data_IF_152844932306
#
_entry.id   IF_152844932306
#
_cell.length_a   1.000
_cell.length_b   1.000
_cell.length_c   1.000
_cell.angle_alpha   90.00
_cell.angle_beta   90.00
_cell.angle_gamma   90.00
#
_symmetry.space_group_name_H-M   'P 1'
#
loop_
_entity.id
_entity.type
_entity.pdbx_description
1 polymer ?
#
# COMPACT_ATOMS: atom_id res chain seq x y z
N UNK A 1 53.36 18.09 -29.82
CA UNK A 1 53.49 17.16 -29.19
C UNK A 1 52.14 17.47 -28.18
N UNK A 2 51.03 16.41 -28.32
CA UNK A 2 50.10 15.68 -27.89
C UNK A 2 48.94 16.33 -27.09
N UNK A 3 48.24 15.82 -27.55
CA UNK A 3 46.89 15.92 -26.62
C UNK A 3 46.76 14.99 -25.48
N UNK A 4 46.38 15.83 -24.15
CA UNK A 4 45.72 15.26 -23.36
C UNK A 4 44.09 15.77 -22.85
N UNK A 5 42.52 14.68 -23.33
CA UNK A 5 41.49 15.10 -23.36
C UNK A 5 41.87 15.04 -21.56
N UNK A 6 40.97 16.17 -20.95
CA UNK A 6 40.38 15.87 -19.50
C UNK A 6 39.09 14.63 -19.72
N UNK A 7 38.95 13.93 -19.30
CA UNK A 7 38.08 12.83 -19.21
C UNK A 7 36.98 13.89 -18.07
N UNK A 8 35.83 13.97 -18.51
CA UNK A 8 34.65 14.07 -17.88
C UNK A 8 34.24 12.39 -17.44
N UNK A 9 34.33 12.56 -15.87
CA UNK A 9 33.84 11.56 -14.85
C UNK A 9 32.41 11.84 -14.85
N UNK A 10 31.92 10.94 -15.41
CA UNK A 10 30.30 10.68 -15.26
C UNK A 10 30.12 9.99 -14.34
N UNK A 11 29.55 10.45 -12.94
CA UNK A 11 29.19 10.24 -11.91
C UNK A 11 27.54 9.17 -12.47
N UNK A 12 28.18 7.76 -12.56
CA UNK A 12 27.01 6.55 -12.50
C UNK A 12 26.61 6.88 -11.16
N UNK A 13 25.45 7.61 -10.69
CA UNK A 13 24.29 6.78 -9.67
C UNK A 13 24.21 5.24 -10.11
N UNK A 14 25.14 4.79 -9.36
CA UNK A 14 24.43 3.25 -8.69
C UNK A 14 23.27 3.35 -8.22
N UNK A 15 22.35 3.66 -8.94
CA UNK A 15 21.20 2.75 -7.81
C UNK A 15 21.18 1.56 -7.27
N UNK A 16 21.58 1.77 -5.94
CA UNK A 16 21.00 -0.08 -5.27
C UNK A 16 19.66 0.24 -5.54
N UNK A 17 19.28 -1.45 -6.16
CA UNK A 17 18.70 -1.96 -6.00
C UNK A 17 18.71 -2.86 -5.08
N UNK A 18 17.45 -2.18 -4.34
CA UNK A 18 17.27 -2.82 -3.21
C UNK A 18 16.11 -3.51 -3.37
N UNK A 19 16.67 -5.20 -3.43
CA UNK A 19 15.52 -6.36 -3.96
C UNK A 19 14.50 -6.36 -3.37
N UNK A 20 13.45 -5.50 -4.46
CA UNK A 20 12.16 -5.62 -4.43
C UNK A 20 11.60 -6.57 -3.27
N UNK A 21 11.31 -6.53 -1.92
CA UNK A 21 10.93 -7.72 -1.09
C UNK A 21 10.25 -8.63 -1.42
N UNK A 22 10.20 -9.56 -1.66
CA UNK A 22 9.55 -10.35 -2.58
C UNK A 22 7.92 -10.44 -1.61
N UNK A 23 6.82 -9.89 -2.20
CA UNK A 23 5.48 -9.62 -1.85
C UNK A 23 5.26 -10.90 -1.04
N UNK A 24 5.41 -10.98 -0.07
CA UNK A 24 4.46 -12.12 1.08
C UNK A 24 3.16 -12.07 0.82
N UNK A 25 2.98 -13.75 0.33
CA UNK A 25 1.71 -13.90 -0.07
C UNK A 25 1.06 -13.88 1.68
N UNK A 26 0.54 -12.81 1.37
CA UNK A 26 0.07 -12.80 3.28
C UNK A 26 -1.07 -13.86 3.24
N UNK A 27 -0.92 -14.73 3.10
CA UNK A 27 -2.14 -15.77 3.57
C UNK A 27 -1.67 -15.79 5.34
N UNK A 28 -3.55 -16.57 5.77
CA UNK A 28 -3.71 -16.38 6.88
C UNK A 28 -4.28 -18.03 6.97
N UNK A 29 -4.17 -18.83 7.97
CA UNK A 29 -4.84 -19.76 8.33
C UNK A 29 -5.61 -20.17 9.64
N UNK A 30 -6.28 -20.86 9.62
CA UNK A 30 -7.30 -21.93 10.42
C UNK A 30 -6.44 -23.41 10.52
N UNK A 31 -5.66 -24.07 11.58
CA UNK A 31 -5.08 -25.12 11.07
C UNK A 31 -5.50 -25.76 12.74
N UNK A 32 -5.98 -27.23 12.45
CA UNK A 32 -6.54 -28.33 13.04
C UNK A 32 -5.76 -28.13 14.12
N UNK A 33 -3.90 -28.86 14.09
CA UNK A 33 -3.39 -29.02 15.06
C UNK A 33 -2.97 -27.99 16.06
N UNK A 34 -2.95 -26.62 15.69
CA UNK A 34 -2.78 -25.42 16.54
C UNK A 34 -4.39 -25.14 17.52
N UNK A 35 -5.15 -25.91 17.38
CA UNK A 35 -6.60 -25.84 17.82
C UNK A 35 -6.52 -26.27 19.76
N UNK A 36 -4.84 -26.91 19.84
CA UNK A 36 -5.05 -27.76 21.48
C UNK A 36 -6.38 -28.98 21.33
N UNK A 37 -5.87 -29.61 20.58
CA UNK A 37 -7.39 -30.64 20.91
C UNK A 37 -5.91 -32.09 21.15
N UNK A 38 -6.23 -32.92 21.34
CA UNK A 38 -5.82 -34.17 21.89
C UNK A 38 -6.26 -34.99 20.17
N UNK A 39 -5.43 -36.15 19.87
CA UNK A 39 -6.03 -36.50 18.98
C UNK A 39 -7.24 -37.29 19.11
N UNK A 40 -8.55 -37.62 18.34
CA UNK A 40 -9.82 -38.57 18.59
C UNK A 40 -10.56 -37.70 19.60
N UNK A 41 -9.98 -36.58 20.35
CA UNK A 41 -11.24 -35.90 20.85
C UNK A 41 -12.51 -35.47 20.13
N UNK A 42 -13.41 -35.69 20.76
CA UNK A 42 -14.55 -34.72 20.50
C UNK A 42 -14.23 -33.09 20.03
N UNK A 43 -14.62 -32.47 18.93
CA UNK A 43 -14.68 -31.27 18.76
C UNK A 43 -15.84 -30.45 19.08
N UNK A 44 -15.67 -29.74 19.94
CA UNK A 44 -16.99 -29.08 20.43
C UNK A 44 -17.92 -28.38 19.89
N UNK A 45 -19.14 -28.29 20.42
CA UNK A 45 -20.11 -27.85 19.41
C UNK A 45 -21.25 -26.39 20.47
N UNK A 46 -21.32 -25.23 20.42
CA UNK A 46 -20.32 -24.71 19.35
C UNK A 46 -18.64 -24.62 19.95
N UNK A 47 -17.96 -24.39 18.87
CA UNK A 47 -16.09 -24.37 19.12
C UNK A 47 -15.98 -23.36 18.10
N UNK A 48 -15.06 -22.37 18.97
CA UNK A 48 -13.96 -21.52 18.17
C UNK A 48 -12.83 -21.91 17.69
N UNK A 49 -12.89 -21.70 16.46
CA UNK A 49 -11.09 -22.12 16.05
C UNK A 49 -10.66 -20.27 15.95
N UNK A 50 -9.14 -20.49 16.06
CA UNK A 50 -8.65 -19.44 15.95
C UNK A 50 -7.79 -19.78 14.85
N UNK A 51 -7.47 -18.50 14.07
CA UNK A 51 -6.43 -18.00 12.78
C UNK A 51 -5.05 -18.31 13.48
N UNK A 52 -4.34 -18.29 13.05
CA UNK A 52 -2.32 -18.13 13.06
C UNK A 52 -2.09 -16.44 13.17
N UNK A 53 -3.01 -15.20 12.74
CA UNK A 53 -3.01 -13.74 12.64
C UNK A 53 -3.32 -13.41 13.86
N UNK A 54 -4.39 -14.32 14.53
CA UNK A 54 -5.27 -13.70 15.25
C UNK A 54 -6.43 -12.60 14.85
N UNK A 55 -6.97 -12.79 13.24
CA UNK A 55 -7.31 -11.64 12.87
C UNK A 55 -8.99 -12.01 12.18
N UNK A 56 -9.29 -13.09 12.49
CA UNK A 56 -10.80 -13.78 12.57
C UNK A 56 -10.83 -14.91 13.23
N UNK A 57 -12.02 -15.12 13.37
CA UNK A 57 -12.41 -16.50 14.47
C UNK A 57 -13.26 -17.26 13.63
N UNK A 58 -13.13 -18.72 13.62
CA UNK A 58 -14.35 -19.74 13.07
C UNK A 58 -15.32 -20.26 13.54
N UNK A 59 -16.41 -20.18 14.31
CA UNK A 59 -17.30 -20.20 15.11
C UNK A 59 -17.67 -22.07 13.90
N UNK A 60 -17.64 -23.07 14.83
CA UNK A 60 -17.90 -24.71 14.10
C UNK A 60 -19.18 -24.46 14.87
N UNK A 61 -20.49 -25.21 14.00
CA UNK A 61 -21.52 -25.59 15.12
C UNK A 61 -21.95 -26.89 13.94
N UNK A 62 -22.36 -28.55 14.93
CA UNK A 62 -22.83 -28.85 14.43
C UNK A 62 -23.59 -29.74 14.29
N UNK A 63 -24.61 -30.55 13.55
CA UNK A 63 -25.92 -31.09 14.29
C UNK A 63 -25.83 -32.59 12.74
N UNK A 64 -26.98 -33.19 14.05
CA UNK A 64 -26.94 -34.92 13.25
C UNK A 64 -28.32 -35.02 13.34
N UNK A 65 -29.00 -35.74 11.96
CA UNK A 65 -30.10 -36.66 12.24
C UNK A 65 -29.64 -38.25 11.77
N UNK A 66 -28.75 -38.69 12.14
CA UNK A 66 -28.41 -39.71 11.58
C UNK A 66 -28.81 -41.04 12.91
N UNK A 67 -29.88 -41.87 12.34
CA UNK A 67 -30.60 -42.91 12.92
C UNK A 67 -29.66 -43.91 13.46
N UNK A 68 -28.21 -43.86 14.09
CA UNK A 68 -27.23 -44.47 14.45
C UNK A 68 -26.17 -43.58 15.08
N UNK A 69 -24.92 -44.33 14.96
CA UNK A 69 -23.66 -43.41 15.50
C UNK A 69 -23.11 -42.29 14.91
N UNK A 70 -22.59 -41.28 15.75
CA UNK A 70 -22.13 -39.69 15.08
C UNK A 70 -21.39 -39.49 15.61
N UNK A 71 -20.01 -38.78 15.05
CA UNK A 71 -19.36 -38.00 15.74
C UNK A 71 -18.47 -37.53 14.74
N UNK A 72 -18.28 -36.16 15.40
CA UNK A 72 -17.08 -35.00 15.20
C UNK A 72 -16.12 -34.91 15.94
N UNK A 73 -15.00 -35.17 15.39
CA UNK A 73 -13.70 -35.24 15.78
C UNK A 73 -12.39 -34.77 15.11
N UNK A 74 -11.17 -34.19 16.59
CA UNK A 74 -10.21 -33.87 15.67
C UNK A 74 -9.19 -34.99 15.70
N UNK A 75 -8.57 -35.26 14.34
CA UNK A 75 -7.61 -36.72 14.00
C UNK A 75 -6.25 -35.80 13.59
N UNK A 76 -5.35 -36.68 14.29
CA UNK A 76 -3.90 -35.83 14.15
C UNK A 76 -3.30 -36.81 13.03
N UNK A 77 -4.04 -37.65 12.75
CA UNK A 77 -3.26 -38.65 11.10
C UNK A 77 -3.30 -38.15 9.90
N UNK A 78 -3.12 -38.85 8.99
CA UNK A 78 -3.57 -38.32 7.31
C UNK A 78 -4.32 -39.10 6.40
N UNK A 79 -5.49 -37.90 6.15
CA UNK A 79 -6.00 -38.95 4.64
C UNK A 79 -6.06 -37.66 3.49
N UNK A 80 -6.38 -38.13 2.33
CA UNK A 80 -6.15 -37.16 1.54
C UNK A 80 -4.73 -36.26 1.29
N UNK A 81 -3.77 -36.73 1.49
CA UNK A 81 -2.14 -36.22 1.50
C UNK A 81 -2.27 -34.95 2.63
N UNK A 82 -3.54 -34.60 3.67
CA UNK A 82 -2.89 -33.71 4.94
C UNK A 82 -3.00 -34.23 5.85
N UNK A 83 -2.18 -33.68 6.49
CA UNK A 83 -2.33 -33.70 8.27
C UNK A 83 -2.84 -33.38 9.07
N UNK A 84 -3.51 -34.02 10.03
CA UNK A 84 -4.64 -32.86 11.22
C UNK A 84 -6.10 -32.64 10.50
N UNK A 85 -6.65 -33.29 10.89
CA UNK A 85 -7.65 -33.09 10.15
C UNK A 85 -9.60 -32.74 11.11
N UNK A 86 -10.16 -32.17 10.68
CA UNK A 86 -12.11 -32.75 11.55
C UNK A 86 -12.48 -33.33 10.63
N UNK A 87 -12.36 -34.78 11.73
CA UNK A 87 -13.33 -35.81 11.02
C UNK A 87 -14.70 -36.23 11.23
N UNK A 88 -15.45 -36.36 10.48
CA UNK A 88 -17.00 -36.64 11.08
C UNK A 88 -17.24 -37.61 10.31
N UNK A 89 -17.54 -38.80 11.04
CA UNK A 89 -17.73 -40.00 10.72
C UNK A 89 -19.39 -40.41 11.50
N UNK A 90 -19.84 -41.55 10.70
CA UNK A 90 -21.11 -41.86 11.19
C UNK A 90 -21.19 -43.65 10.66
N UNK A 91 -22.30 -44.48 11.03
CA UNK A 91 -22.33 -45.58 11.15
C UNK A 91 -24.37 -45.64 11.18
N UNK A 92 -24.80 -45.37 9.90
CA UNK A 92 -25.94 -44.87 10.13
C UNK A 92 -27.16 -46.38 9.90
N UNK A 93 -28.17 -47.11 10.73
CA UNK A 93 -28.58 -48.30 11.03
C UNK A 93 -29.73 -48.50 9.49
N UNK A 94 -29.81 -47.27 8.83
CA UNK A 94 -30.77 -46.92 7.52
C UNK A 94 -29.33 -46.19 6.52
N UNK A 95 -29.82 -46.92 4.98
CA UNK A 95 -29.63 -45.69 3.92
C UNK A 95 -30.81 -44.89 3.82
N UNK A 96 -30.25 -43.58 3.62
CA UNK A 96 -31.04 -42.36 3.58
C UNK A 96 -30.68 -41.01 3.78
N UNK A 97 -30.92 -40.41 2.37
CA UNK A 97 -30.59 -39.02 2.25
C UNK A 97 -30.77 -38.21 3.28
N UNK A 98 -31.71 -38.80 4.49
CA UNK A 98 -32.20 -37.49 5.74
C UNK A 98 -31.17 -38.10 6.56
N UNK A 99 -30.85 -38.70 6.20
CA UNK A 99 -29.56 -39.25 7.60
C UNK A 99 -28.54 -39.03 7.23
N UNK A 100 -28.04 -37.52 7.77
CA UNK A 100 -26.37 -36.86 7.55
C UNK A 100 -26.44 -36.13 8.75
N UNK A 101 -24.65 -35.65 8.87
CA UNK A 101 -24.11 -34.81 9.42
C UNK A 101 -23.79 -34.07 9.38
N UNK A 102 -24.41 -32.62 9.42
CA UNK A 102 -24.14 -30.86 8.83
C UNK A 102 -23.06 -30.17 10.44
N UNK A 103 -22.03 -30.07 9.61
CA UNK A 103 -20.99 -28.78 10.23
C UNK A 103 -20.97 -27.34 9.43
N UNK A 104 -21.13 -26.46 10.01
CA UNK A 104 -21.57 -25.15 9.58
C UNK A 104 -20.15 -24.02 10.39
N UNK A 105 -19.18 -23.96 9.50
CA UNK A 105 -18.25 -23.16 9.71
C UNK A 105 -18.59 -21.41 9.42
N UNK A 106 -18.84 -20.78 10.47
CA UNK A 106 -19.25 -19.34 10.20
C UNK A 106 -17.79 -18.59 10.71
N UNK A 107 -17.73 -17.59 9.72
CA UNK A 107 -16.56 -16.91 9.84
C UNK A 107 -17.15 -15.60 10.68
N UNK A 108 -15.75 -14.59 11.61
CA UNK A 108 -16.52 -13.51 12.57
C UNK A 108 -16.66 -12.06 11.09
N UNK A 109 -15.75 -12.02 10.73
CA UNK A 109 -15.85 -11.46 9.26
C UNK A 109 -15.97 -12.43 8.07
N UNK A 110 -16.69 -11.31 6.83
CA UNK A 110 -16.13 -12.03 5.12
C UNK A 110 -14.63 -12.47 5.09
N UNK A 111 -14.14 -13.75 4.89
CA UNK A 111 -12.69 -14.19 3.89
C UNK A 111 -12.94 -14.07 2.63
N UNK A 112 -11.56 -14.36 1.96
CA UNK A 112 -11.13 -13.68 0.79
C UNK A 112 -10.19 -15.15 0.29
N UNK A 113 -10.47 -15.65 -0.80
CA UNK A 113 -8.98 -16.35 -1.54
C UNK A 113 -9.73 -17.89 -0.63
N UNK A 114 -10.76 -17.78 -0.17
CA UNK A 114 -10.40 -19.31 1.26
C UNK A 114 -10.35 -20.54 0.39
N UNK A 115 -9.23 -21.34 0.64
CA UNK A 115 -9.44 -22.81 0.33
C UNK A 115 -9.55 -23.73 1.01
N UNK A 116 -9.30 -24.87 1.08
CA UNK A 116 -10.33 -25.86 1.91
C UNK A 116 -10.01 -27.30 1.35
N UNK A 117 -9.80 -28.48 2.10
CA UNK A 117 -10.48 -29.99 1.19
C UNK A 117 -11.88 -30.20 2.18
N UNK A 118 -12.14 -31.29 1.25
CA UNK A 118 -13.43 -32.47 1.88
C UNK A 118 -12.61 -33.26 1.05
N UNK A 119 -12.09 -34.13 2.06
CA UNK A 119 -11.61 -35.50 2.03
C UNK A 119 -11.93 -36.77 2.27
N UNK A 120 -11.13 -37.99 1.70
CA UNK A 120 -12.00 -39.14 1.60
C UNK A 120 -13.80 -39.47 1.21
N UNK A 121 -13.79 -38.67 0.12
CA UNK A 121 -15.05 -38.98 -0.33
C UNK A 121 -14.81 -40.20 -1.75
N UNK A 122 -15.37 -41.17 -0.98
CA UNK A 122 -14.94 -42.23 -2.23
C UNK A 122 -16.05 -43.65 -1.92
N UNK A 123 -16.57 -44.48 -2.22
CA UNK A 123 -17.27 -45.03 -2.92
C UNK A 123 -16.89 -46.69 -2.78
N UNK A 124 -18.00 -47.78 -2.15
CA UNK A 124 -17.44 -48.96 -2.55
C UNK A 124 -18.97 -49.71 -3.58
N UNK A 125 -18.87 -51.13 -3.40
CA UNK A 125 -20.06 -51.99 -3.90
C UNK A 125 -21.10 -51.80 -3.09
N UNK A 126 -20.74 -51.40 -1.45
CA UNK A 126 -21.55 -51.30 -0.24
C UNK A 126 -22.12 -50.08 0.53
N UNK A 127 -21.45 -49.25 -0.29
CA UNK A 127 -21.68 -47.92 0.49
C UNK A 127 -21.02 -46.38 -0.93
N UNK A 128 -21.68 -45.29 -0.43
CA UNK A 128 -20.71 -44.14 -1.33
C UNK A 128 -21.35 -43.11 -0.61
N UNK A 129 -20.20 -42.24 -0.19
CA UNK A 129 -20.19 -40.82 0.66
C UNK A 129 -20.24 -40.04 0.16
N UNK A 130 -21.52 -38.82 0.22
CA UNK A 130 -22.55 -37.73 -0.61
C UNK A 130 -22.04 -36.77 0.35
N UNK A 131 -21.67 -35.34 -0.33
CA UNK A 131 -21.27 -34.49 0.40
C UNK A 131 -21.87 -33.26 -0.39
N UNK A 132 -22.50 -32.31 0.46
CA UNK A 132 -23.00 -31.15 -0.01
C UNK A 132 -22.01 -30.04 0.44
N UNK A 133 -21.73 -29.11 -0.28
CA UNK A 133 -21.35 -27.97 0.01
C UNK A 133 -22.10 -26.74 0.12
N UNK A 134 -22.15 -26.03 0.86
CA UNK A 134 -22.67 -24.25 0.77
C UNK A 134 -21.83 -23.56 1.45
N UNK A 135 -21.48 -22.04 0.22
CA UNK A 135 -21.32 -20.96 1.05
C UNK A 135 -22.09 -19.74 1.19
N UNK A 136 -22.46 -19.68 1.97
CA UNK A 136 -23.45 -18.21 2.32
C UNK A 136 -24.51 -18.25 2.32
N UNK A 137 -25.45 -19.88 2.49
CA UNK A 137 -25.81 -20.51 2.06
C UNK A 137 -26.64 -20.58 0.77
N UNK A 138 -26.06 -20.87 -0.21
CA UNK A 138 -25.66 -20.89 -1.35
C UNK A 138 -25.01 -22.51 -1.85
N UNK A 139 -25.51 -23.36 -2.52
CA UNK A 139 -25.53 -24.27 -2.70
C UNK A 139 -23.29 -24.01 -4.12
N UNK A 140 -22.26 -24.71 -3.64
CA UNK A 140 -21.47 -25.05 -4.07
C UNK A 140 -21.35 -25.22 -5.48
N UNK A 141 -22.36 -26.15 -6.19
CA UNK A 141 -22.71 -27.13 -7.49
C UNK A 141 -23.66 -26.25 -8.42
N UNK A 142 -24.67 -25.73 -8.10
CA UNK A 142 -25.63 -24.31 -8.38
C UNK A 142 -24.90 -23.23 -9.07
N UNK A 143 -24.57 -23.31 -10.03
CA UNK A 143 -24.10 -21.91 -10.81
C UNK A 143 -22.74 -21.92 -10.74
N UNK A 144 -22.05 -20.97 -10.24
CA UNK A 144 -20.51 -20.99 -10.18
C UNK A 144 -19.75 -22.33 -9.09
N UNK A 145 -19.10 -22.85 -9.46
CA UNK A 145 -18.25 -24.62 -9.03
C UNK A 145 -17.26 -24.01 -8.61
N UNK A 146 -17.00 -23.69 -7.45
CA UNK A 146 -16.01 -22.99 -6.55
C UNK A 146 -15.15 -24.46 -6.03
N UNK A 147 -15.58 -25.96 -6.50
CA UNK A 147 -14.48 -27.18 -7.00
C UNK A 147 -14.01 -27.68 -7.78
N UNK A 148 -12.69 -28.44 -7.54
CA UNK A 148 -12.26 -29.18 -8.35
C UNK A 148 -12.20 -30.96 -7.46
N UNK A 149 -13.30 -31.54 -8.24
CA UNK A 149 -13.10 -32.73 -7.39
C UNK A 149 -11.62 -33.59 -8.23
N UNK A 150 -11.32 -35.04 -7.41
CA UNK A 150 -10.65 -35.44 -7.66
C UNK A 150 -10.80 -36.70 -8.88
N UNK A 151 -10.18 -37.37 -8.95
CA UNK A 151 -10.93 -38.61 -10.36
C UNK A 151 -11.78 -39.68 -9.77
N UNK A 152 -11.42 -39.59 -8.25
CA UNK A 152 -12.34 -40.78 -7.96
C UNK A 152 -13.76 -40.09 -7.14
N UNK A 153 -14.19 -38.75 -7.60
CA UNK A 153 -14.96 -37.81 -7.33
C UNK A 153 -15.95 -37.68 -8.08
N UNK A 154 -17.35 -37.68 -8.39
CA UNK A 154 -18.10 -37.68 -9.21
C UNK A 154 -18.99 -36.49 -9.01
N UNK A 155 -20.03 -35.36 -9.94
CA UNK A 155 -20.88 -34.97 -9.55
C UNK A 155 -22.20 -35.65 -9.13
N UNK A 156 -22.90 -35.47 -8.38
CA UNK A 156 -24.48 -36.16 -8.05
C UNK A 156 -25.10 -35.91 -9.50
N UNK A 157 -25.61 -37.01 -9.35
CA UNK A 157 -26.91 -37.15 -11.08
C UNK A 157 -28.03 -37.61 -10.82
N UNK A 158 -28.11 -37.49 -9.17
CA UNK A 158 -29.79 -38.02 -8.63
C UNK A 158 -30.22 -36.82 -8.50
N UNK A 159 -31.91 -36.64 -7.90
CA UNK A 159 -33.05 -36.12 -8.04
C UNK A 159 -32.75 -35.21 -6.23
N UNK A 160 -32.62 -35.75 -5.30
CA UNK A 160 -32.54 -35.84 -3.93
C UNK A 160 -31.40 -34.94 -3.49
N UNK A 161 -30.13 -34.47 -4.02
CA UNK A 161 -29.27 -34.13 -3.65
C UNK A 161 -28.74 -32.98 -4.61
N UNK A 162 -27.81 -32.51 -4.27
CA UNK A 162 -26.94 -31.17 -5.05
C UNK A 162 -25.37 -31.34 -4.78
N UNK A 163 -24.65 -31.89 -5.34
CA UNK A 163 -23.56 -32.18 -4.32
C UNK A 163 -22.00 -32.98 -5.35
N UNK A 164 -21.37 -33.89 -4.33
CA UNK A 164 -20.49 -34.95 -4.71
C UNK A 164 -20.68 -36.52 -4.08
N UNK A 165 -20.64 -36.93 -4.98
CA UNK A 165 -20.35 -38.33 -4.50
C UNK A 165 -19.19 -38.71 -4.77
N UNK A 166 -18.73 -40.18 -3.78
CA UNK A 166 -17.71 -41.39 -4.82
C UNK A 166 -17.79 -41.83 -5.69
N UNK A 167 -16.91 -41.59 -6.62
CA UNK A 167 -16.58 -42.71 -7.70
C UNK A 167 -15.76 -43.91 -7.88
N UNK A 168 -14.88 -43.60 -7.03
CA UNK A 168 -13.84 -45.02 -6.70
C UNK A 168 -13.64 -45.38 -5.14
N UNK A 169 -13.25 -46.61 -5.22
CA UNK A 169 -12.75 -47.26 -3.75
C UNK A 169 -11.47 -46.87 -3.25
N UNK A 170 -11.09 -45.62 -2.62
CA UNK A 170 -10.13 -44.71 -2.14
C UNK A 170 -9.87 -44.41 -0.40
N UNK A 171 -9.22 -45.73 -0.17
CA UNK A 171 -8.69 -45.03 1.45
C UNK A 171 -8.06 -43.87 1.52
N UNK A 172 -8.23 -42.54 1.93
CA UNK A 172 -7.35 -41.60 2.18
C UNK A 172 -6.28 -41.08 1.12
N UNK A 173 -6.75 -41.75 -0.04
CA UNK A 173 -5.47 -40.97 -1.46
C UNK A 173 -6.14 -39.50 -1.97
N UNK A 174 -6.00 -38.98 -2.28
CA UNK A 174 -6.12 -37.75 -2.72
C UNK A 174 -6.75 -37.50 -4.17
N UNK A 175 -6.61 -38.30 -4.93
CA UNK A 175 -7.83 -38.49 -5.79
C UNK A 175 -9.57 -38.60 -5.14
N UNK A 176 -9.68 -38.62 -4.20
CA UNK A 176 -11.00 -38.26 -3.34
C UNK A 176 -11.19 -37.39 -2.58
N UNK A 177 -10.79 -36.55 -2.98
CA UNK A 177 -10.88 -35.08 -2.23
C UNK A 177 -11.28 -34.16 -3.00
N UNK A 178 -12.34 -33.54 -2.51
CA UNK A 178 -12.95 -31.90 -3.08
C UNK A 178 -11.88 -30.57 -2.79
N UNK A 179 -11.39 -30.35 -3.31
CA UNK A 179 -10.43 -29.20 -3.20
C UNK A 179 -10.93 -27.86 -3.84
N UNK A 180 -11.46 -27.29 -2.53
CA UNK A 180 -12.36 -25.97 -3.04
C UNK A 180 -11.37 -24.36 -2.57
N UNK A 181 -11.89 -23.69 -3.20
CA UNK A 181 -11.14 -21.85 -3.97
C UNK A 181 -12.19 -21.60 -4.28
N UNK A 182 -12.75 -20.69 -3.25
CA UNK A 182 -13.56 -19.39 -3.32
C UNK A 182 -12.85 -17.93 -4.05
N UNK A 183 -11.29 -18.13 -4.52
CA UNK A 183 -11.28 -17.01 -5.01
C UNK A 183 -11.26 -15.68 -4.58
N UNK A 184 -11.95 -14.54 -5.44
CA UNK A 184 -12.21 -13.32 -4.75
C UNK A 184 -13.65 -13.20 -4.18
N UNK A 185 -14.33 -14.35 -4.09
CA UNK A 185 -15.20 -14.48 -3.12
C UNK A 185 -15.62 -14.42 -2.01
N UNK A 186 -16.42 -13.56 -1.72
CA UNK A 186 -16.47 -13.34 0.13
C UNK A 186 -17.14 -14.25 1.20
N UNK A 187 -16.63 -15.33 1.61
CA UNK A 187 -16.96 -16.37 2.63
C UNK A 187 -16.96 -15.71 3.68
N UNK A 188 -18.73 -15.69 4.23
CA UNK A 188 -18.80 -15.34 5.53
C UNK A 188 -19.23 -17.19 6.07
N UNK A 189 -19.46 -17.75 5.70
CA UNK A 189 -19.63 -18.91 6.15
C UNK A 189 -19.54 -20.46 5.17
N UNK A 190 -19.27 -21.37 5.81
CA UNK A 190 -19.55 -22.99 4.82
C UNK A 190 -20.15 -23.71 5.90
N UNK A 191 -21.04 -24.70 4.61
CA UNK A 191 -21.86 -25.50 5.34
C UNK A 191 -21.29 -26.74 4.86
N UNK A 192 -20.95 -27.72 5.58
CA UNK A 192 -20.70 -29.43 4.94
C UNK A 192 -21.66 -30.30 5.68
N UNK A 193 -22.23 -30.66 4.51
CA UNK A 193 -23.31 -32.03 4.83
C UNK A 193 -22.86 -33.23 4.32
N UNK A 194 -22.81 -33.99 5.19
CA UNK A 194 -22.16 -35.30 4.93
C UNK A 194 -23.31 -36.78 5.65
N UNK A 195 -23.44 -37.55 4.12
CA UNK A 195 -23.90 -38.40 4.71
C UNK A 195 -23.98 -39.95 3.42
N UNK A 196 -24.73 -40.61 3.28
CA UNK A 196 -24.26 -41.59 1.90
C UNK A 196 -25.64 -41.35 0.96
N UNK A 197 -25.28 -41.81 -0.08
CA UNK A 197 -26.25 -41.90 -1.31
C UNK A 197 -26.48 -43.63 -1.55
N UNK A 198 -27.54 -42.91 -2.18
CA UNK A 198 -28.10 -44.78 -2.39
C UNK A 198 -27.90 -45.88 -3.39
N UNK A 199 -26.41 -45.09 -3.92
CA UNK A 199 -25.84 -46.10 -4.61
C UNK A 199 -25.30 -47.18 -3.64
N UNK A 200 -25.35 -46.93 -2.42
CA UNK A 200 -25.62 -48.08 -0.96
C UNK A 200 -26.53 -49.30 -1.04
N UNK A 201 -26.78 -50.48 -1.41
CA UNK A 201 -27.75 -51.16 -1.55
C UNK A 201 -28.04 -51.63 0.44
N UNK A 202 -27.36 -50.96 1.11
CA UNK A 202 -27.94 -51.68 2.44
C UNK A 202 -27.02 -50.71 3.31
N UNK A 203 -26.95 -51.27 4.38
CA UNK A 203 -26.36 -50.02 5.90
C UNK A 203 -24.82 -49.74 5.53
N UNK A 204 -24.24 -48.96 5.24
CA UNK A 204 -23.09 -48.69 4.66
C UNK A 204 -22.03 -48.63 5.72
N UNK A 205 -22.09 -49.27 6.72
CA UNK A 205 -21.68 -49.34 7.72
C UNK A 205 -20.66 -48.06 8.25
N UNK A 206 -19.55 -48.56 9.02
CA UNK A 206 -18.77 -46.85 9.30
C UNK A 206 -18.03 -45.65 8.81
N UNK A 207 -18.42 -44.93 8.08
CA UNK A 207 -17.90 -43.91 7.25
C UNK A 207 -17.22 -42.49 7.67
N UNK A 208 -16.31 -42.23 6.80
CA UNK A 208 -16.16 -41.20 7.33
C UNK A 208 -15.53 -39.55 6.31
N UNK A 209 -15.03 -38.68 6.56
CA UNK A 209 -14.73 -37.55 5.94
C UNK A 209 -13.95 -36.55 6.27
N UNK A 210 -13.02 -36.67 6.05
CA UNK A 210 -11.66 -35.52 6.68
C UNK A 210 -12.00 -33.79 5.90
N UNK A 211 -11.84 -32.88 6.69
CA UNK A 211 -12.01 -31.50 6.93
C UNK A 211 -10.73 -30.65 6.50
N UNK A 212 -10.10 -30.21 5.85
CA UNK A 212 -8.43 -29.79 6.10
C UNK A 212 -8.73 -28.57 6.77
N UNK A 213 -7.33 -27.59 6.80
CA UNK A 213 -6.99 -26.82 7.21
C UNK A 213 -7.60 -25.39 6.59
N UNK A 214 -8.24 -24.54 7.10
CA UNK A 214 -8.58 -23.59 6.47
C UNK A 214 -7.65 -22.43 5.79
N UNK A 215 -7.79 -21.84 4.48
CA UNK A 215 -6.42 -21.03 4.18
C UNK A 215 -7.07 -20.08 3.57
N UNK A 216 -6.67 -19.00 3.77
CA UNK A 216 -7.12 -17.77 3.04
C UNK A 216 -6.26 -16.41 2.41
N UNK A 217 -6.27 -15.80 1.68
CA UNK A 217 -5.62 -14.29 1.85
C UNK A 217 -5.59 -13.20 2.52
N UNK A 218 -5.05 -12.40 3.34
CA UNK A 218 -5.30 -11.15 4.03
C UNK A 218 -4.40 -9.97 3.18
N UNK A 219 -5.00 -8.84 3.05
CA UNK A 219 -4.01 -7.64 2.31
C UNK A 219 -3.57 -6.96 3.65
N UNK A 220 -1.91 -6.59 3.18
CA UNK A 220 -1.45 -5.24 4.60
C UNK A 220 -1.22 -4.22 3.46
N UNK A 221 -1.49 -3.16 4.30
CA UNK A 221 -0.99 -2.02 4.26
C UNK A 221 0.42 -1.36 4.78
N UNK A 222 1.61 -1.20 4.27
CA UNK A 222 2.47 -0.75 4.62
C UNK A 222 3.03 0.42 4.26
N UNK A 223 3.05 1.50 5.12
CA UNK A 223 3.08 3.23 4.88
C UNK A 223 4.52 3.39 5.04
N UNK A 224 4.94 4.42 3.64
CA UNK A 224 6.14 4.83 3.89
C UNK A 224 5.95 6.26 3.46
N UNK A 225 7.12 7.28 3.96
CA UNK A 225 7.24 8.91 4.03
C UNK A 225 8.65 8.56 2.80
N UNK A 226 8.47 9.65 1.50
CA UNK A 226 9.94 9.82 0.94
C UNK A 226 10.11 10.98 1.09
N UNK A 227 11.41 11.27 1.41
CA UNK A 227 11.76 13.18 1.33
C UNK A 227 12.75 13.25 0.22
N UNK A 228 12.44 14.44 -0.21
CA UNK A 228 13.32 15.00 -1.71
C UNK A 228 13.45 16.65 -1.18
N UNK A 229 15.18 16.70 -0.96
CA UNK A 229 15.64 17.70 -0.69
C UNK A 229 15.29 18.44 0.83
N UNK A 230 14.80 17.53 1.47
CA UNK A 230 14.23 17.79 3.01
C UNK A 230 15.40 18.61 3.75
N UNK A 231 14.97 19.42 4.70
CA UNK A 231 16.06 19.64 5.66
C UNK A 231 15.93 18.92 7.26
N UNK A 232 17.74 18.28 7.50
CA UNK A 232 17.66 17.29 8.35
C UNK A 232 16.82 17.64 9.63
N UNK A 233 15.68 16.76 10.02
CA UNK A 233 15.14 16.74 11.40
C UNK A 233 13.98 17.78 10.61
N UNK A 234 13.24 17.74 9.50
CA UNK A 234 11.87 17.68 8.94
C UNK A 234 11.52 16.47 9.26
N UNK A 235 10.17 17.04 9.68
CA UNK A 235 9.49 15.77 10.68
C UNK A 235 7.94 15.75 9.92
N UNK A 236 7.15 14.42 9.99
CA UNK A 236 5.86 14.11 9.41
C UNK A 236 5.51 13.20 10.24
N UNK A 237 3.91 13.15 10.51
CA UNK A 237 3.25 12.07 10.12
C UNK A 237 2.28 11.55 9.65
N UNK A 238 2.49 10.03 8.71
CA UNK A 238 1.97 9.21 7.99
C UNK A 238 0.44 8.50 8.87
N UNK A 239 -0.49 8.52 8.81
CA UNK A 239 -1.52 7.43 9.41
C UNK A 239 -2.49 7.27 8.45
N UNK A 240 -2.76 5.66 8.95
CA UNK A 240 -3.81 4.76 7.95
C UNK A 240 -5.20 4.97 8.81
N UNK A 241 -6.35 5.04 8.30
CA UNK A 241 -7.56 5.24 9.14
C UNK A 241 -8.67 4.12 8.87
N UNK A 242 -9.53 3.55 9.71
CA UNK A 242 -10.64 2.40 9.44
C UNK A 242 -12.19 3.27 9.76
N UNK A 243 -12.90 3.51 9.17
CA UNK A 243 -14.14 4.12 10.02
C UNK A 243 -13.50 5.18 10.71
N UNK A 244 -12.23 6.12 10.25
CA UNK A 244 -12.19 7.78 11.12
C UNK A 244 -11.60 7.28 12.39
N UNK A 245 -11.13 5.78 12.64
CA UNK A 245 -10.20 5.21 13.70
C UNK A 245 -8.79 5.26 13.23
N UNK A 246 -7.85 5.77 13.65
CA UNK A 246 -6.28 5.16 13.25
C UNK A 246 -5.75 4.03 13.96
N UNK A 247 -5.55 3.36 12.67
CA UNK A 247 -5.28 1.88 13.23
C UNK A 247 -3.87 1.66 12.89
N UNK A 248 -2.84 2.66 12.09
CA UNK A 248 -1.23 2.42 11.79
C UNK A 248 -1.08 3.95 11.59
N UNK A 249 0.10 4.29 12.19
CA UNK A 249 1.14 5.49 12.18
C UNK A 249 2.20 5.08 11.84
N UNK A 250 3.32 6.22 11.06
CA UNK A 250 4.33 6.37 10.57
C UNK A 250 4.95 7.12 10.85
N UNK A 251 5.58 7.53 12.39
CA UNK A 251 6.65 8.81 12.52
C UNK A 251 7.57 8.71 11.09
N UNK A 252 7.90 9.68 11.05
CA UNK A 252 9.09 10.24 10.13
C UNK A 252 10.19 11.11 10.23
N UNK A 253 11.46 11.03 10.04
CA UNK A 253 12.16 12.26 10.47
C UNK A 253 13.13 12.27 9.57
N UNK A 254 12.98 13.35 8.98
CA UNK A 254 14.09 13.43 7.81
C UNK A 254 15.85 13.43 8.12
N UNK A 255 16.26 12.27 8.32
CA UNK A 255 18.03 11.75 8.57
C UNK A 255 18.71 12.56 7.78
N UNK A 256 18.69 12.54 6.31
CA UNK A 256 18.81 13.13 5.18
C UNK A 256 18.15 13.67 4.20
N UNK A 257 18.65 14.53 3.61
CA UNK A 257 17.99 15.40 2.48
C UNK A 257 17.10 14.93 1.17
N UNK A 258 17.64 13.12 1.57
CA UNK A 258 16.60 12.52 0.34
C UNK A 258 16.57 11.35 1.02
N UNK A 259 15.61 10.83 1.62
CA UNK A 259 15.49 9.04 2.02
C UNK A 259 14.08 8.88 1.94
N UNK A 260 14.27 7.55 2.26
CA UNK A 260 12.91 6.63 2.43
C UNK A 260 12.50 6.04 3.75
N UNK A 261 11.63 6.36 4.49
CA UNK A 261 11.13 5.66 5.61
C UNK A 261 10.13 4.66 5.35
N UNK A 262 9.96 3.68 5.93
CA UNK A 262 9.44 2.56 6.38
C UNK A 262 9.09 1.84 7.40
N UNK A 263 7.22 1.71 7.41
CA UNK A 263 6.94 1.32 8.68
C UNK A 263 6.95 -0.49 8.97
N UNK A 264 7.82 -0.51 9.43
CA UNK A 264 8.52 -1.63 9.73
C UNK A 264 7.12 -3.06 10.11
N UNK A 265 6.04 -2.32 10.90
CA UNK A 265 4.53 -2.74 11.21
C UNK A 265 3.51 -2.81 10.60
N UNK A 266 3.28 -3.17 9.29
CA UNK A 266 2.38 -3.47 8.15
C UNK A 266 0.74 -4.35 8.88
N UNK A 267 -0.10 -3.50 8.83
CA UNK A 267 -1.39 -3.72 9.31
C UNK A 267 -2.41 -3.96 8.41
N UNK A 268 -3.07 -5.38 8.83
CA UNK A 268 -3.71 -6.14 8.02
C UNK A 268 -5.27 -5.49 7.54
N UNK A 269 -5.39 -5.50 6.50
CA UNK A 269 -6.66 -5.13 6.05
C UNK A 269 -7.92 -5.88 5.71
N UNK A 270 -9.54 -5.73 6.12
CA UNK A 270 -10.16 -5.83 4.87
C UNK A 270 -10.42 -6.23 3.63
N UNK A 271 -10.46 -7.04 2.84
CA UNK A 271 -10.52 -7.03 0.71
C UNK A 271 -12.10 -5.98 1.07
N UNK A 272 -12.00 -5.31 0.14
CA UNK A 272 -13.47 -4.17 -0.08
C UNK A 272 -13.64 -2.90 1.11
N UNK A 273 -12.85 -3.23 1.94
CA UNK A 273 -12.46 -1.96 2.73
C UNK A 273 -12.40 -0.47 1.71
N UNK A 274 -12.54 0.29 2.02
CA UNK A 274 -12.40 1.69 1.90
C UNK A 274 -11.37 2.02 3.43
N UNK A 275 -9.86 2.63 3.24
CA UNK A 275 -9.16 3.37 4.17
C UNK A 275 -8.92 4.55 3.88
N UNK A 276 -8.69 5.47 4.83
CA UNK A 276 -8.38 7.10 4.71
C UNK A 276 -6.60 6.73 5.00
N UNK A 277 -5.69 7.60 4.08
CA UNK A 277 -4.32 7.85 4.15
C UNK A 277 -4.23 8.91 4.24
N UNK A 278 -3.56 9.52 5.58
CA UNK A 278 -3.17 11.50 5.64
C UNK A 278 -1.80 11.56 6.13
N UNK A 279 -1.24 12.69 5.88
CA UNK A 279 -0.23 12.85 6.16
C UNK A 279 -0.53 14.47 7.22
N UNK A 280 0.17 14.23 8.29
CA UNK A 280 0.71 15.57 8.98
C UNK A 280 1.78 16.25 8.78
N UNK A 281 2.27 17.58 8.19
CA UNK A 281 3.61 17.69 8.69
C UNK A 281 3.58 18.59 10.08
N UNK A 282 4.75 18.52 10.62
CA UNK A 282 5.57 19.66 11.59
C UNK A 282 5.09 20.91 11.46
N UNK A 283 4.46 21.58 12.00
CA UNK A 283 4.26 22.97 12.08
C UNK A 283 5.34 23.77 11.24
N UNK A 284 6.62 23.78 11.33
CA UNK A 284 7.60 24.14 11.03
C UNK A 284 7.53 24.06 9.33
N UNK A 285 7.25 22.54 9.33
CA UNK A 285 6.77 22.42 7.63
C UNK A 285 6.01 22.72 6.96
N UNK A 286 4.79 23.30 7.26
CA UNK A 286 3.82 23.39 6.73
C UNK A 286 4.26 24.49 5.77
N UNK A 287 3.61 24.26 4.10
CA UNK A 287 3.63 24.61 3.42
C UNK A 287 4.86 25.04 2.27
N UNK A 288 5.73 23.81 2.91
CA UNK A 288 7.46 24.05 2.46
C UNK A 288 7.56 23.19 1.21
N UNK A 289 6.60 21.95 1.21
CA UNK A 289 6.59 20.77 0.68
C UNK A 289 4.97 20.91 -0.67
N UNK A 290 5.77 20.47 -1.69
CA UNK A 290 5.17 19.53 -2.28
C UNK A 290 4.67 18.24 -2.08
N UNK A 291 3.55 17.42 -1.66
CA UNK A 291 2.84 16.40 -1.26
C UNK A 291 2.50 15.69 -2.38
N UNK A 292 2.89 14.12 -2.62
CA UNK A 292 1.73 13.40 -3.45
C UNK A 292 2.04 11.83 -2.73
N UNK A 293 0.79 11.75 -3.11
CA UNK A 293 0.42 10.00 -2.18
C UNK A 293 0.13 9.09 -3.66
N UNK A 294 1.12 7.87 -3.49
CA UNK A 294 0.78 6.82 -4.49
C UNK A 294 1.53 5.55 -3.34
N UNK A 295 0.45 4.66 -4.14
CA UNK A 295 0.16 3.02 -3.54
C UNK A 295 0.77 2.17 -4.48
N UNK A 296 1.30 1.06 -4.61
CA UNK A 296 1.83 0.06 -5.32
C UNK A 296 1.26 -1.93 -4.63
N UNK A 297 0.99 -2.47 -5.18
CA UNK A 297 0.32 -3.63 -5.09
C UNK A 297 -1.11 -3.61 -4.77
N UNK A 298 -1.41 -2.89 -4.99
CA UNK A 298 -3.22 -2.65 -5.68
C UNK A 298 -3.61 -2.23 -6.78
N UNK A 299 -4.80 -2.53 -7.14
CA UNK A 299 -4.85 -1.83 -9.01
C UNK A 299 -5.92 -0.85 -8.37
N UNK A 300 -6.17 0.09 -7.28
CA UNK A 300 -6.58 1.29 -6.98
C UNK A 300 -5.39 2.67 -6.94
N UNK A 301 -5.75 2.93 -8.48
CA UNK A 301 -5.37 4.43 -9.19
C UNK A 301 -5.08 5.75 -8.13
N UNK A 302 -6.16 5.76 -7.15
CA UNK A 302 -6.46 6.91 -7.08
C UNK A 302 -6.53 7.04 -5.47
N UNK A 303 -5.60 6.92 -4.60
CA UNK A 303 -5.66 6.36 -3.26
C UNK A 303 -5.81 7.50 -2.28
N UNK A 304 -5.58 8.78 -3.04
CA UNK A 304 -5.87 10.37 -2.37
C UNK A 304 -8.09 10.60 -1.90
N UNK A 305 -8.40 9.71 -2.56
CA UNK A 305 -9.94 9.97 -2.25
C UNK A 305 -10.52 8.46 -1.45
N UNK A 306 -9.11 7.84 -0.85
CA UNK A 306 -9.56 6.88 0.15
C UNK A 306 -9.16 5.48 -1.03
N UNK A 307 -8.20 4.72 0.14
CA UNK A 307 -7.65 3.62 -0.83
C UNK A 307 -8.92 2.41 -0.74
N UNK A 308 -9.41 1.83 -1.37
CA UNK A 308 -9.62 0.58 -1.82
C UNK A 308 -9.21 -0.57 -2.05
N UNK A 309 -9.21 -1.71 -0.77
CA UNK A 309 -8.51 -2.91 -0.76
C UNK A 309 -9.04 -3.56 -1.96
N UNK A 310 -8.46 -4.11 -2.78
CA UNK A 310 -8.90 -5.67 -3.75
C UNK A 310 -9.12 -6.66 -3.22
N UNK A 311 -9.54 -7.85 -3.52
CA UNK A 311 -9.81 -8.97 -3.51
C UNK A 311 -8.48 -9.84 -3.81
N UNK A 312 -7.56 -9.39 -4.66
CA UNK A 312 -6.28 -9.88 -5.18
C UNK A 312 -4.93 -9.09 -4.73
N UNK A 313 -5.46 -7.80 -3.53
CA UNK A 313 -4.24 -7.29 -3.38
C UNK A 313 -3.78 -8.29 -1.90
N UNK A 314 -1.99 -8.28 -2.00
CA UNK A 314 -1.65 -8.94 -0.71
C UNK A 314 -0.82 -7.77 -0.38
N UNK A 315 0.51 -7.50 -0.50
CA UNK A 315 0.93 -6.44 0.07
C UNK A 315 0.73 -5.15 -0.71
N UNK A 316 0.07 -4.00 0.08
CA UNK A 316 0.14 -2.76 -0.55
C UNK A 316 1.13 -2.30 0.42
N UNK A 317 1.50 -0.87 -0.34
CA UNK A 317 2.51 -0.18 -0.24
C UNK A 317 2.48 0.98 -0.18
N UNK A 318 2.00 2.22 0.67
CA UNK A 318 1.43 3.60 0.46
C UNK A 318 2.87 4.24 0.67
N UNK A 319 3.13 5.24 -0.38
CA UNK A 319 4.11 6.45 0.07
C UNK A 319 3.70 7.64 -0.03
N UNK A 320 3.65 8.72 0.74
CA UNK A 320 4.21 9.47 0.99
C UNK A 320 4.77 10.93 0.46
N UNK A 321 5.36 11.18 -0.58
CA UNK A 321 6.32 11.83 -1.13
C UNK A 321 6.37 13.32 -0.71
N UNK A 322 7.31 14.07 -0.03
CA UNK A 322 7.39 15.07 0.13
C UNK A 322 8.65 15.63 -0.84
N UNK A 323 8.67 16.83 -1.68
CA UNK A 323 9.87 17.31 -2.51
C UNK A 323 9.50 18.62 -2.13
N UNK A 324 10.93 19.06 -1.34
CA UNK A 324 10.61 20.74 -1.04
C UNK A 324 11.01 21.56 -1.93
N UNK A 325 9.86 22.46 -1.69
CA UNK A 325 9.82 23.69 -2.40
C UNK A 325 10.78 24.60 -2.35
N UNK A 326 11.90 25.18 -3.57
CA UNK A 326 12.78 25.87 -3.73
C UNK A 326 12.33 27.31 -4.11
N UNK A 327 13.15 28.41 -4.22
CA UNK A 327 12.79 29.38 -4.86
C UNK A 327 14.14 29.51 -6.01
N UNK A 328 13.35 29.80 -6.98
CA UNK A 328 14.17 30.11 -8.19
C UNK A 328 14.49 31.84 -8.83
N UNK A 329 15.56 31.90 -8.10
CA UNK A 329 15.88 33.45 -7.71
C UNK A 329 17.02 33.42 -9.30
N UNK A 330 16.29 35.09 -9.87
CA UNK A 330 17.59 35.17 -11.17
C UNK A 330 17.74 36.79 -11.12
N UNK A 331 18.54 37.15 -11.80
CA UNK A 331 19.03 38.62 -11.38
C UNK A 331 19.46 39.14 -13.32
N UNK A 332 18.52 40.27 -13.86
CA UNK A 332 19.17 40.75 -15.53
C UNK A 332 20.26 42.10 -14.70
N UNK A 333 20.95 42.55 -15.66
CA UNK A 333 21.70 44.10 -15.56
C UNK A 333 21.75 44.36 -16.74
N UNK A 334 20.76 45.11 -17.44
CA UNK A 334 20.91 45.98 -18.45
C UNK A 334 20.98 47.57 -18.92
N UNK A 335 21.65 48.25 -20.12
CA UNK A 335 21.34 49.62 -20.58
C UNK A 335 20.73 49.44 -21.45
N UNK A 336 20.29 48.36 -21.83
CA UNK A 336 19.60 48.48 -23.72
C UNK A 336 20.52 49.03 -24.54
N UNK A 337 22.05 49.06 -24.29
CA UNK A 337 22.79 49.51 -25.00
C UNK A 337 23.87 49.01 -25.57
N UNK A 338 24.56 48.54 -26.80
CA UNK A 338 25.79 47.85 -27.26
C UNK A 338 26.98 48.53 -27.07
N UNK A 339 26.96 49.56 -26.85
CA UNK A 339 28.21 50.62 -26.56
C UNK A 339 28.35 51.56 -25.49
N UNK A 340 28.75 52.01 -24.73
CA UNK A 340 28.65 53.27 -24.07
C UNK A 340 29.83 54.48 -24.55
N UNK A 341 29.23 55.16 -24.42
CA UNK A 341 30.47 56.90 -24.85
C UNK A 341 31.36 56.96 -23.61
N UNK A 342 32.39 57.29 -23.80
CA UNK A 342 33.74 57.87 -22.37
C UNK A 342 32.87 59.36 -21.96
N UNK A 343 33.13 60.12 -21.10
CA UNK A 343 32.47 61.38 -20.64
C UNK A 343 31.07 61.36 -20.42
N UNK A 344 30.01 60.17 -20.73
CA UNK A 344 28.32 60.32 -20.63
C UNK A 344 28.17 59.42 -19.34
N UNK A 345 27.11 59.61 -18.91
CA UNK A 345 26.14 58.49 -17.69
C UNK A 345 25.27 57.95 -18.85
N UNK A 346 25.57 56.56 -18.21
CA UNK A 346 24.88 55.09 -18.53
C UNK A 346 23.98 54.86 -16.91
N UNK A 347 22.91 54.34 -17.64
CA UNK A 347 21.79 53.73 -16.95
C UNK A 347 21.33 52.58 -16.79
N UNK A 348 22.13 51.91 -16.30
CA UNK A 348 21.38 49.77 -15.80
C UNK A 348 19.84 49.60 -15.54
N UNK A 349 19.01 49.38 -15.74
CA UNK A 349 17.89 48.49 -14.62
C UNK A 349 18.29 47.19 -14.40
N UNK A 350 18.19 47.32 -13.30
CA UNK A 350 18.53 45.94 -12.70
C UNK A 350 17.10 45.07 -12.27
N UNK A 351 16.64 43.89 -13.03
CA UNK A 351 15.40 43.12 -12.47
C UNK A 351 16.17 41.89 -12.01
N UNK A 352 15.39 42.04 -10.23
CA UNK A 352 15.35 40.73 -9.68
C UNK A 352 13.82 40.24 -9.74
N UNK A 353 14.27 38.57 -9.85
CA UNK A 353 12.98 37.73 -10.11
C UNK A 353 13.31 36.87 -9.02
N UNK A 354 11.74 35.80 -8.94
CA UNK A 354 11.78 34.46 -8.48
C UNK A 354 10.48 34.49 -8.63
N UNK A 355 10.72 33.26 -9.82
CA UNK A 355 10.32 32.34 -10.47
C UNK A 355 9.53 31.40 -9.51
N UNK A 356 10.11 30.98 -8.03
CA UNK A 356 9.24 30.35 -6.98
C UNK A 356 9.62 28.95 -7.47
N UNK A 357 8.83 27.81 -6.75
CA UNK A 357 8.14 28.19 -5.65
C UNK A 357 7.95 28.91 -4.68
N UNK A 358 9.14 28.57 -4.15
CA UNK A 358 9.61 29.18 -2.62
C UNK A 358 9.45 31.06 -2.29
N UNK A 359 9.09 31.45 -1.63
CA UNK A 359 9.08 32.74 -1.47
C UNK A 359 10.60 32.59 -0.61
N UNK A 360 11.44 34.48 -0.79
CA UNK A 360 12.50 34.34 -0.15
C UNK A 360 12.18 36.18 0.56
N UNK A 361 12.63 35.77 1.91
CA UNK A 361 12.79 36.86 2.57
C UNK A 361 14.20 37.09 2.60
N UNK A 362 13.99 38.65 3.25
CA UNK A 362 14.96 39.37 2.86
C UNK A 362 16.60 39.26 1.77
N UNK A 363 15.84 39.09 0.65
CA UNK A 363 16.70 38.76 -1.09
C UNK A 363 17.68 40.16 -0.81
N UNK A 364 18.92 39.57 -0.61
CA UNK A 364 20.19 40.74 -0.39
C UNK A 364 20.70 40.52 -2.04
N UNK A 365 20.54 42.11 -2.79
CA UNK A 365 21.35 42.46 -3.89
C UNK A 365 22.45 43.26 -3.99
N UNK A 366 23.86 42.49 -4.48
CA UNK A 366 24.96 43.34 -4.27
C UNK A 366 25.01 43.70 -6.23
N UNK A 367 26.00 44.89 -6.26
CA UNK A 367 26.51 45.22 -7.65
C UNK A 367 27.52 45.80 -7.06
N UNK A 368 28.67 46.07 -7.42
CA UNK A 368 29.50 46.41 -7.56
C UNK A 368 30.32 47.04 -8.63
N UNK A 369 30.16 48.11 -9.18
CA UNK A 369 30.74 48.75 -10.59
C UNK A 369 32.59 48.76 -10.78
N UNK A 370 32.98 48.76 -11.94
CA UNK A 370 33.80 48.16 -12.09
C UNK A 370 34.84 49.50 -12.65
N UNK A 371 34.55 50.56 -11.98
CA UNK A 371 35.21 51.80 -11.90
C UNK A 371 36.95 51.95 -11.48
N UNK A 372 37.89 52.35 -11.61
CA UNK A 372 39.15 52.60 -10.78
C UNK A 372 39.29 53.93 -11.16
N UNK A 373 40.37 54.50 -10.26
CA UNK A 373 40.65 55.88 -9.99
C UNK A 373 39.48 57.02 -9.99
N UNK A 374 38.12 56.83 -9.47
CA UNK A 374 37.19 57.39 -9.67
C UNK A 374 37.21 58.99 -8.85
N UNK A 375 37.29 59.47 -9.24
CA UNK A 375 37.14 61.30 -8.80
C UNK A 375 38.78 62.27 -9.19
N UNK A 376 39.68 60.99 -9.99
CA UNK A 376 40.80 61.63 -10.44
C UNK A 376 41.08 61.44 -11.98
N UNK A 377 42.44 61.69 -12.33
CA UNK A 377 42.38 62.45 -14.04
C UNK A 377 42.98 60.93 -14.51
N UNK A 378 43.06 59.90 -13.39
CA UNK A 378 43.23 58.75 -14.69
C UNK A 378 41.56 57.64 -13.72
N UNK A 379 40.88 58.40 -13.56
CA UNK A 379 39.62 57.53 -13.84
C UNK A 379 39.53 56.27 -15.16
N UNK A 380 38.41 55.28 -14.69
CA UNK A 380 38.60 54.14 -16.13
C UNK A 380 37.26 53.43 -15.66
N UNK A 381 36.60 53.12 -16.63
CA UNK A 381 35.33 52.45 -16.11
C UNK A 381 33.90 53.30 -15.67
N UNK A 382 33.61 52.61 -15.16
CA UNK A 382 32.27 53.31 -14.16
C UNK A 382 32.41 53.81 -12.94
N UNK A 383 32.60 55.24 -12.52
CA UNK A 383 32.93 55.69 -11.64
C UNK A 383 31.20 56.70 -11.18
N UNK A 384 31.53 57.37 -9.75
CA UNK A 384 30.32 58.49 -9.69
C UNK A 384 28.77 57.64 -9.31
N UNK A 385 28.81 55.92 -9.19
CA UNK A 385 27.57 55.66 -9.56
C UNK A 385 26.30 56.04 -8.41
N UNK A 386 25.20 56.02 -8.67
CA UNK A 386 23.75 56.19 -7.77
C UNK A 386 23.05 55.46 -8.32
N UNK A 387 21.87 55.28 -6.94
CA UNK A 387 21.03 54.26 -7.04
C UNK A 387 19.50 55.11 -7.25
N UNK A 388 18.67 54.91 -8.18
CA UNK A 388 17.46 55.72 -7.74
C UNK A 388 16.60 54.75 -6.78
N UNK A 389 16.50 56.10 -5.63
CA UNK A 389 15.49 55.85 -4.91
C UNK A 389 14.54 54.64 -5.15
N UNK A 390 13.63 54.84 -6.36
CA UNK A 390 12.72 54.16 -6.53
C UNK A 390 12.88 52.83 -7.42
N UNK A 391 11.98 51.82 -6.23
CA UNK A 391 11.71 50.33 -6.96
C UNK A 391 10.21 50.37 -7.15
N UNK A 392 10.50 49.52 -8.66
CA UNK A 392 9.14 49.42 -9.02
C UNK A 392 9.11 47.46 -8.77
N UNK A 393 7.73 46.88 -8.35
CA UNK A 393 7.12 45.76 -8.78
C UNK A 393 6.75 45.36 -10.67
N UNK A 394 7.26 44.46 -10.99
CA UNK A 394 7.71 44.14 -12.21
C UNK A 394 6.17 43.17 -12.60
N UNK A 395 6.62 42.16 -11.63
CA UNK A 395 5.49 41.15 -11.86
C UNK A 395 5.20 41.02 -10.25
N UNK A 396 4.00 40.07 -9.83
CA UNK A 396 3.42 38.88 -8.71
C UNK A 396 3.49 40.64 -8.18
N UNK A 397 3.62 40.42 -6.56
CA UNK A 397 3.21 40.70 -5.66
C UNK A 397 4.51 41.04 -3.97
N UNK A 398 5.69 41.28 -5.06
CA UNK A 398 6.93 41.51 -3.99
C UNK A 398 6.82 42.87 -3.25
N UNK A 399 8.07 43.08 -2.39
CA UNK A 399 7.63 44.08 -1.95
C UNK A 399 8.92 44.66 -2.03
N UNK A 400 9.09 45.86 -2.52
CA UNK A 400 9.96 46.70 -3.15
C UNK A 400 11.04 46.97 -1.31
N UNK A 401 12.32 47.29 -1.96
CA UNK A 401 13.11 47.93 -0.58
C UNK A 401 12.65 49.46 -0.14
N UNK A 402 12.85 49.78 1.35
CA UNK A 402 12.88 51.09 1.46
C UNK A 402 13.54 51.75 0.62
N UNK A 403 13.22 52.95 0.42
CA UNK A 403 13.98 54.11 -0.42
C UNK A 403 15.02 54.45 0.00
N UNK A 404 15.59 54.62 1.21
CA UNK A 404 16.41 54.98 2.18
C UNK A 404 18.04 53.46 1.90
N UNK A 405 17.47 52.44 1.54
CA UNK A 405 18.21 51.40 1.36
C UNK A 405 18.74 51.40 0.02
N UNK A 406 17.79 52.20 -0.71
CA UNK A 406 18.42 52.10 -2.42
C UNK A 406 19.76 53.04 -2.06
N UNK A 407 20.35 52.69 -1.89
CA UNK A 407 21.98 53.79 -2.25
C UNK A 407 23.15 53.00 -2.54
N UNK A 408 24.30 53.39 -3.44
CA UNK A 408 25.10 53.07 -4.41
C UNK A 408 25.83 52.10 -3.52
N UNK A 409 26.08 52.84 -2.19
CA UNK A 409 26.99 52.02 -1.13
C UNK A 409 26.34 50.95 0.16
N UNK A 410 25.14 50.96 -0.14
CA UNK A 410 24.51 49.67 -0.11
C UNK A 410 24.64 48.90 -0.85
N UNK A 411 24.15 48.66 -2.16
CA UNK A 411 24.72 47.94 -3.17
C UNK A 411 25.65 47.70 -3.19
N UNK A 412 26.75 48.46 -3.42
CA UNK A 412 28.22 48.11 -3.33
C UNK A 412 28.64 46.88 -2.22
N UNK A 413 28.15 47.24 -1.29
CA UNK A 413 28.89 47.74 0.45
C UNK A 413 27.66 45.69 0.62
N UNK A 414 27.06 46.16 2.03
CA UNK A 414 26.22 45.28 2.43
C UNK A 414 25.04 44.39 1.94
N UNK A 415 24.64 44.80 0.55
CA UNK A 415 23.92 44.52 -0.25
C UNK A 415 22.21 45.72 0.06
N UNK A 416 21.57 45.62 -0.71
CA UNK A 416 20.38 46.17 -1.15
C UNK A 416 19.33 44.84 -0.45
N UNK A 417 18.54 44.84 0.56
CA UNK A 417 17.75 43.96 0.86
C UNK A 417 16.10 44.47 -0.01
N UNK A 418 15.69 42.94 0.02
CA UNK A 418 14.47 42.59 -0.78
C UNK A 418 13.73 42.15 0.49
N UNK A 419 12.75 43.39 0.99
CA UNK A 419 12.01 42.37 2.17
C UNK A 419 11.33 41.16 1.84
N UNK A 420 10.50 40.65 0.98
CA UNK A 420 9.78 39.50 0.20
C UNK A 420 9.86 39.72 -1.38
N UNK A 421 10.97 38.79 -1.65
CA UNK A 421 10.34 38.32 -3.41
C UNK A 421 9.29 37.21 -3.44
N UNK A 422 8.09 37.00 -3.27
CA UNK A 422 7.68 36.26 -3.45
C UNK A 422 7.69 35.34 -4.90
N UNK A 423 6.89 34.15 -4.79
CA UNK A 423 7.32 32.90 -6.10
C UNK A 423 6.34 33.66 -7.27
N UNK A 424 6.84 33.82 -8.50
CA UNK A 424 6.53 34.54 -9.70
C UNK A 424 6.32 35.84 -9.64
N UNK A 425 7.33 36.41 -8.74
CA UNK A 425 7.45 38.06 -8.48
C UNK A 425 8.71 38.70 -9.17
N UNK A 426 8.59 39.79 -9.72
CA UNK A 426 10.01 40.72 -9.77
C UNK A 426 10.03 41.99 -9.46
N UNK A 427 11.10 42.63 -8.88
CA UNK A 427 11.44 43.95 -8.52
C UNK A 427 12.35 44.49 -9.17
N UNK A 428 11.99 45.55 -9.61
CA UNK A 428 13.25 46.40 -10.49
C UNK A 428 13.48 47.81 -9.89
N UNK A 429 14.78 47.86 -10.16
CA UNK A 429 15.29 49.52 -10.04
C UNK A 429 16.61 49.65 -10.65
N UNK A 430 17.03 51.47 -10.67
CA UNK A 430 18.16 51.59 -11.83
C UNK A 430 19.80 51.80 -11.07
N UNK A 431 20.17 51.65 -11.43
CA UNK A 431 21.96 52.31 -11.19
C UNK A 431 22.91 52.83 -12.46
N UNK A 432 22.72 54.48 -12.01
CA UNK A 432 23.22 55.22 -12.97
C UNK A 432 24.91 55.42 -12.99
N UNK A 433 25.40 55.65 -13.34
CA UNK A 433 26.82 55.39 -13.48
C UNK A 433 28.05 56.26 -14.37
N UNK A 434 28.49 57.52 -14.73
CA UNK A 434 29.81 57.97 -15.26
C UNK A 434 30.45 56.91 -15.99
N UNK A 435 30.53 56.83 -17.16
CA UNK A 435 31.48 56.43 -18.07
C UNK A 435 33.02 57.19 -18.31
N UNK A 436 34.35 56.46 -17.46
CA UNK A 436 35.53 57.39 -17.86
C UNK A 436 36.08 56.08 -18.60
#
# INVERSE_FOLDING_TARGET
MSYRRTCLEILVLASVFIPVQAALASTDQVIWENQGMANGAAIANPRTLNDQLGWFTVSATSSSTISGTSSYTYNAGTTGGHAGYARIEFDATTDSPSNAYTVTYTFSQPVYNLQFMVMDVDRSGSWADAVEIFYNGTNNVVGTSFATPGSGVALDNESYMTGYEGADNCSGQTNCNINMNFGSTAVSSVTIRFFSSDDAPSNPSAQFIGISDFTTTVARVTLRKQWSGAVVGDDATVALSRGGTVIDTLASDAGTANELDTDATPVITNVSETLTLAETLAAGNTGLYDGTLACTGTSDTTPSNGLTVGATDGAIVCTFTNTRQLAALAITKTDGESQVTSGASTTYTITVSNDGPANVANALVRDVATGSGCGTSSASGLCNCSVSTQCSVVSGTATCPVSSALTYSNLSGTGVSIPLLNANSSVQFQVSCQVF
#
